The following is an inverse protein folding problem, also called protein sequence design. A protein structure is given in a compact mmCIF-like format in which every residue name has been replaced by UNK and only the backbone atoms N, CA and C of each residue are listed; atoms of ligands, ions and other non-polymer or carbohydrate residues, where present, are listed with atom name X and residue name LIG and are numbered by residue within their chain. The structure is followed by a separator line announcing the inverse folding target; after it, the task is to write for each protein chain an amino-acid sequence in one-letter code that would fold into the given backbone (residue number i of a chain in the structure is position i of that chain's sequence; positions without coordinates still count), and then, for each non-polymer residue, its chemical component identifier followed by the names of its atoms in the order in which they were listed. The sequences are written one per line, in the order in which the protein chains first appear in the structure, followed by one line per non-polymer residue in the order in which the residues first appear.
data_IF_229242629212
#
_entry.id   IF_229242629212
#
_cell.length_a   1.000
_cell.length_b   1.000
_cell.length_c   1.000
_cell.angle_alpha   90.00
_cell.angle_beta   90.00
_cell.angle_gamma   90.00
#
_symmetry.space_group_name_H-M   'P 1'
#
loop_
_entity.id
_entity.type
_entity.pdbx_description
1 polymer ?
#
# COMPACT_ATOMS: atom_id res chain seq x y z
N UNK A 1 30.61 -10.19 -11.36
CA UNK A 1 29.50 -9.69 -10.64
C UNK A 1 29.09 -8.25 -11.18
N UNK A 2 28.14 -7.69 -12.46
CA UNK A 2 28.77 -6.08 -12.92
C UNK A 2 27.90 -5.61 -11.76
N UNK A 3 28.59 -4.58 -11.18
CA UNK A 3 28.22 -3.76 -10.10
C UNK A 3 27.31 -2.69 -10.77
N UNK A 4 26.18 -3.18 -10.04
CA UNK A 4 24.73 -1.74 -10.85
C UNK A 4 25.36 -0.78 -10.33
N UNK A 5 24.85 0.01 -11.07
CA UNK A 5 25.34 1.33 -10.40
C UNK A 5 23.94 1.83 -9.60
N UNK A 6 24.77 2.44 -7.94
CA UNK A 6 23.42 2.88 -7.02
C UNK A 6 22.76 3.88 -7.04
N UNK A 7 21.35 3.61 -7.04
CA UNK A 7 20.35 4.38 -7.29
C UNK A 7 20.56 5.37 -6.35
N UNK A 8 20.47 6.84 -7.00
CA UNK A 8 20.50 8.10 -6.54
C UNK A 8 19.27 8.65 -6.08
N UNK A 9 18.51 8.76 -4.52
CA UNK A 9 17.14 8.92 -4.20
C UNK A 9 17.34 10.40 -4.91
N UNK A 10 18.08 11.51 -4.47
CA UNK A 10 18.21 13.00 -4.75
C UNK A 10 18.65 13.31 -6.06
N UNK A 11 17.70 12.84 -7.14
CA UNK A 11 17.71 13.24 -8.33
C UNK A 11 16.11 13.60 -8.92
N UNK A 12 16.34 15.32 -10.07
CA UNK A 12 15.52 15.26 -10.65
C UNK A 12 14.82 14.73 -11.66
N UNK A 13 13.67 14.30 -11.56
CA UNK A 13 13.16 13.18 -12.51
C UNK A 13 11.59 13.37 -12.40
N UNK A 14 11.18 13.29 -14.04
CA UNK A 14 9.99 13.27 -14.61
C UNK A 14 8.95 11.98 -13.94
N UNK A 15 7.91 11.85 -14.27
CA UNK A 15 6.54 11.20 -13.58
C UNK A 15 7.16 9.50 -14.31
N UNK A 16 7.67 9.40 -15.37
CA UNK A 16 7.74 8.08 -15.97
C UNK A 16 8.95 7.75 -15.37
N UNK A 17 10.02 8.79 -15.15
CA UNK A 17 11.29 8.26 -14.82
C UNK A 17 11.41 7.74 -13.11
N UNK A 18 10.51 8.27 -12.51
CA UNK A 18 10.28 7.83 -11.25
C UNK A 18 9.38 6.03 -11.15
N UNK A 19 8.50 5.96 -11.83
CA UNK A 19 8.22 4.77 -12.16
C UNK A 19 9.06 3.60 -12.40
N UNK A 20 10.45 4.14 -13.58
CA UNK A 20 11.01 3.25 -13.75
C UNK A 20 12.35 3.01 -12.68
N UNK A 21 12.44 4.03 -11.99
CA UNK A 21 13.69 3.56 -11.05
C UNK A 21 12.97 3.03 -9.97
N UNK A 22 11.65 3.02 -9.67
CA UNK A 22 11.24 2.41 -8.60
C UNK A 22 11.00 0.68 -8.81
N UNK A 23 10.34 0.55 -10.36
CA UNK A 23 10.99 -0.70 -11.01
C UNK A 23 12.19 -1.31 -10.52
N UNK A 24 13.33 -0.37 -10.76
CA UNK A 24 14.70 -1.03 -11.22
C UNK A 24 15.01 -1.24 -9.45
N UNK A 25 14.48 -0.10 -8.73
CA UNK A 25 14.84 -0.27 -7.17
C UNK A 25 14.87 -1.59 -6.49
N UNK A 26 13.49 -2.19 -7.10
CA UNK A 26 12.84 -3.12 -6.70
C UNK A 26 14.04 -4.69 -7.20
N UNK A 27 13.85 -4.32 -8.57
CA UNK A 27 14.61 -5.16 -9.31
C UNK A 27 16.19 -5.68 -8.30
N UNK A 28 16.90 -4.63 -8.07
CA UNK A 28 17.97 -4.59 -7.22
C UNK A 28 18.12 -5.19 -6.58
N UNK A 29 17.05 -4.82 -5.38
CA UNK A 29 17.16 -5.83 -4.19
C UNK A 29 15.60 -6.40 -4.03
N UNK A 30 15.68 -7.04 -4.86
CA UNK A 30 14.43 -8.16 -4.49
C UNK A 30 14.49 -9.12 -3.62
N UNK A 31 15.54 -9.61 -3.33
CA UNK A 31 15.76 -10.72 -2.41
C UNK A 31 15.66 -10.15 -0.90
N UNK A 32 16.44 -9.25 -0.36
CA UNK A 32 15.90 -8.67 0.78
C UNK A 32 14.83 -8.12 1.30
N UNK A 33 14.14 -7.30 0.10
CA UNK A 33 13.17 -6.00 -0.05
C UNK A 33 11.84 -7.33 0.37
N UNK A 34 11.60 -7.96 -0.95
CA UNK A 34 11.09 -9.13 -0.38
C UNK A 34 10.40 -9.68 0.54
N UNK A 35 11.70 -10.26 0.79
CA UNK A 35 12.04 -10.94 2.41
C UNK A 35 11.82 -10.44 3.37
N UNK A 36 11.66 -8.91 3.71
CA UNK A 36 11.33 -7.89 4.51
C UNK A 36 9.90 -7.84 4.80
N UNK A 37 9.62 -7.31 3.48
CA UNK A 37 7.52 -7.52 3.25
C UNK A 37 7.10 -8.90 3.59
N UNK A 38 7.24 -9.88 3.13
CA UNK A 38 6.56 -11.18 3.84
C UNK A 38 6.94 -11.68 5.11
N UNK A 39 8.05 -11.33 6.07
CA UNK A 39 8.61 -11.68 7.18
C UNK A 39 7.79 -10.64 8.05
N UNK A 40 7.59 -9.56 7.68
CA UNK A 40 7.26 -8.38 8.67
C UNK A 40 5.46 -8.41 8.16
N UNK A 41 5.44 -7.95 7.06
CA UNK A 41 3.50 -7.41 6.97
C UNK A 41 3.58 -8.19 6.49
N UNK A 42 3.48 -9.47 5.91
CA UNK A 42 2.48 -10.33 5.17
C UNK A 42 1.72 -11.28 6.32
N UNK A 43 2.42 -11.52 7.56
CA UNK A 43 1.58 -12.21 8.64
C UNK A 43 0.12 -11.44 9.12
N UNK A 44 0.30 -10.43 9.30
CA UNK A 44 -1.41 -10.21 10.10
C UNK A 44 -2.22 -10.17 8.78
N UNK A 45 -1.76 -9.75 7.85
CA UNK A 45 -2.63 -9.97 6.19
C UNK A 45 -3.57 -11.59 6.26
N UNK A 46 -2.45 -12.12 6.52
CA UNK A 46 -2.62 -13.94 6.50
C UNK A 46 -3.92 -13.86 7.52
N UNK A 47 -3.58 -13.33 9.40
CA UNK A 47 -4.34 -13.77 10.02
C UNK A 47 -5.79 -13.06 9.76
N UNK A 48 -5.52 -11.91 9.20
CA UNK A 48 -7.43 -10.94 8.40
C UNK A 48 -7.98 -11.72 7.61
N UNK A 49 -7.22 -12.24 6.92
CA UNK A 49 -7.96 -12.73 5.72
C UNK A 49 -8.88 -14.51 6.39
N UNK A 50 -8.04 -14.83 7.52
CA UNK A 50 -8.63 -16.16 7.84
C UNK A 50 -10.06 -15.61 9.31
N UNK A 51 -9.79 -14.23 9.43
CA UNK A 51 -11.43 -13.25 10.10
C UNK A 51 -11.87 -13.21 8.97
N UNK A 52 -11.98 -12.65 7.82
CA UNK A 52 -12.68 -12.28 6.81
C UNK A 52 -13.28 -13.26 6.41
N UNK A 53 -12.25 -14.33 6.08
CA UNK A 53 -13.09 -15.81 5.43
C UNK A 53 -14.47 -16.40 6.23
N UNK A 54 -13.94 -16.19 7.79
CA UNK A 54 -14.78 -16.40 8.83
C UNK A 54 -16.47 -15.90 8.51
N UNK A 55 -16.13 -14.61 8.75
CA UNK A 55 -17.40 -13.96 8.57
C UNK A 55 -17.70 -13.91 7.29
N UNK A 56 -17.45 -13.55 6.21
CA UNK A 56 -17.76 -14.03 4.92
C UNK A 56 -18.68 -15.09 4.88
N UNK A 57 -18.36 -16.23 5.18
CA UNK A 57 -19.13 -17.49 5.19
C UNK A 57 -20.07 -17.08 5.99
N UNK A 58 -19.80 -17.21 7.19
CA UNK A 58 -21.00 -16.57 8.29
C UNK A 58 -22.14 -15.73 7.57
N UNK A 59 -21.46 -14.68 7.23
CA UNK A 59 -22.68 -13.50 6.51
C UNK A 59 -23.43 -14.64 5.53
N UNK A 60 -22.79 -14.78 4.76
CA UNK A 60 -23.81 -15.74 3.64
C UNK A 60 -24.52 -16.83 4.29
N UNK A 61 -24.16 -17.57 4.92
CA UNK A 61 -24.74 -18.86 5.68
C UNK A 61 -25.86 -18.21 6.65
N UNK A 62 -26.07 -17.15 7.23
CA UNK A 62 -26.71 -15.83 7.80
C UNK A 62 -28.29 -15.68 7.04
N UNK A 63 -27.02 -14.84 5.95
CA UNK A 63 -28.19 -14.00 5.15
C UNK A 63 -29.04 -15.33 3.97
N UNK A 64 -29.07 -16.37 3.97
CA UNK A 64 -29.60 -17.34 3.43
C UNK A 64 -30.85 -17.83 4.81
N UNK A 65 -30.29 -18.10 5.59
CA UNK A 65 -31.23 -18.48 6.87
C UNK A 65 -32.39 -17.40 7.62
N UNK A 66 -31.70 -16.31 7.18
CA UNK A 66 -32.67 -15.21 8.39
C UNK A 66 -33.40 -14.20 7.09
N UNK A 67 -33.91 -14.85 6.11
CA UNK A 67 -35.24 -14.48 5.63
C UNK A 67 -36.55 -15.75 6.32
N UNK A 68 -36.26 -16.11 7.56
CA UNK A 68 -36.75 -17.11 8.00
C UNK A 68 -36.74 -16.61 9.55
N UNK A 69 -36.51 -15.95 10.14
CA UNK A 69 -36.21 -15.48 11.56
C UNK A 69 -36.61 -14.28 12.32
N UNK A 70 -37.53 -13.66 12.95
CA UNK A 70 -37.52 -12.53 13.68
C UNK A 70 -36.71 -12.10 14.94
N UNK A 71 -34.96 -12.68 14.72
CA UNK A 71 -34.38 -12.32 15.57
C UNK A 71 -33.75 -10.86 15.29
N UNK A 72 -33.47 -10.11 17.11
CA UNK A 72 -32.89 -8.70 16.61
C UNK A 72 -31.91 -8.36 15.72
N UNK A 73 -32.32 -7.65 15.05
CA UNK A 73 -31.41 -7.00 13.65
C UNK A 73 -30.37 -6.28 14.89
N UNK A 74 -30.53 -6.24 15.92
CA UNK A 74 -29.56 -5.15 16.78
C UNK A 74 -27.81 -6.20 17.06
N UNK A 75 -28.99 -7.36 17.36
CA UNK A 75 -27.91 -8.01 17.91
C UNK A 75 -26.82 -8.65 16.74
N UNK A 76 -27.36 -9.13 15.70
CA UNK A 76 -27.08 -9.25 14.70
C UNK A 76 -25.69 -8.41 13.84
N UNK A 77 -26.50 -6.88 13.84
CA UNK A 77 -25.44 -6.42 13.46
C UNK A 77 -24.20 -5.72 14.68
N UNK A 78 -24.58 -5.81 15.68
CA UNK A 78 -23.27 -6.14 16.52
C UNK A 78 -22.05 -7.18 16.34
N UNK A 79 -22.55 -7.84 16.10
CA UNK A 79 -21.82 -9.39 15.88
C UNK A 79 -21.07 -9.28 14.61
N UNK A 80 -21.47 -8.42 13.67
CA UNK A 80 -21.31 -7.85 12.50
C UNK A 80 -20.35 -6.99 12.82
N UNK A 81 -20.62 -5.80 13.33
CA UNK A 81 -19.42 -4.73 13.79
C UNK A 81 -18.46 -5.24 14.32
N UNK A 82 -18.40 -6.17 15.45
CA UNK A 82 -17.48 -6.98 16.32
C UNK A 82 -16.31 -7.95 15.25
N UNK A 83 -17.18 -8.59 14.72
CA UNK A 83 -15.79 -9.61 13.84
C UNK A 83 -15.24 -8.43 13.05
N UNK A 84 -15.64 -7.35 11.99
CA UNK A 84 -15.59 -6.74 11.08
C UNK A 84 -14.28 -5.71 11.96
N UNK A 85 -14.38 -5.33 12.97
CA UNK A 85 -13.47 -4.34 13.51
C UNK A 85 -12.46 -5.23 13.60
N UNK A 86 -12.33 -6.50 14.45
CA UNK A 86 -11.02 -7.07 14.72
C UNK A 86 -10.26 -7.35 13.54
N UNK A 87 -11.33 -7.66 12.04
CA UNK A 87 -10.14 -7.82 11.03
C UNK A 87 -9.80 -6.77 10.37
N UNK A 88 -10.19 -5.33 10.68
CA UNK A 88 -9.96 -4.08 9.87
C UNK A 88 -7.99 -3.79 11.16
N UNK A 89 -9.10 -3.95 12.22
CA UNK A 89 -7.24 -3.82 13.08
C UNK A 89 -6.23 -4.73 12.25
N UNK A 90 -6.65 -5.89 12.40
CA UNK A 90 -5.57 -6.61 11.83
C UNK A 90 -5.10 -6.25 10.53
N UNK A 91 -5.80 -5.97 9.56
CA UNK A 91 -5.37 -5.22 8.32
C UNK A 91 -4.54 -3.61 8.99
N UNK A 92 -5.37 -3.25 9.34
CA UNK A 92 -4.62 -1.78 9.74
C UNK A 92 -3.44 -2.36 10.34
N UNK A 93 -3.02 -2.88 10.83
CA UNK A 93 -1.49 -3.42 10.97
C UNK A 93 -0.81 -3.61 10.78
N UNK A 94 -0.97 -4.50 9.64
CA UNK A 94 -0.66 -5.19 8.14
C UNK A 94 -0.36 -3.68 7.43
N UNK A 95 -0.80 -3.36 7.28
CA UNK A 95 -0.69 -1.76 5.98
C UNK A 95 0.18 -0.75 6.85
N UNK A 96 0.41 -0.78 8.24
CA UNK A 96 1.15 -0.34 8.79
C UNK A 96 2.63 -0.48 8.73
N UNK A 97 2.63 -1.86 8.88
CA UNK A 97 4.02 -2.50 8.57
C UNK A 97 4.81 -2.51 7.26
N UNK A 98 3.63 -2.69 6.25
CA UNK A 98 4.53 -2.02 5.01
C UNK A 98 4.87 -0.90 4.87
N UNK A 99 4.09 -0.19 5.15
CA UNK A 99 4.56 1.08 5.46
C UNK A 99 5.82 1.75 5.74
N UNK A 100 5.93 1.27 7.14
CA UNK A 100 7.60 1.10 7.86
C UNK A 100 8.47 0.34 7.16
N UNK A 101 8.45 -1.15 6.80
CA UNK A 101 9.26 -1.31 6.00
C UNK A 101 9.84 -0.33 4.94
N UNK A 102 8.83 -0.84 3.79
CA UNK A 102 8.99 0.30 2.66
C UNK A 102 9.88 1.70 2.84
N UNK A 103 9.51 2.22 4.26
CA UNK A 103 9.98 3.57 4.25
C UNK A 103 11.99 3.65 5.65
N UNK A 104 11.79 2.25 5.78
CA UNK A 104 13.09 2.30 6.66
C UNK A 104 13.88 1.46 5.60
N UNK A 105 13.60 0.45 4.78
CA UNK A 105 14.34 -0.06 3.56
C UNK A 105 15.06 1.58 2.81
N UNK A 106 13.75 2.04 2.11
CA UNK A 106 14.59 3.45 1.61
C UNK A 106 15.41 4.13 2.51
N UNK A 107 15.40 4.62 4.01
CA UNK A 107 16.02 5.22 4.29
C UNK A 107 17.59 4.63 4.56
N UNK A 108 17.59 2.95 5.15
CA UNK A 108 18.37 2.38 5.21
C UNK A 108 19.75 2.43 3.87
N UNK A 109 18.74 1.81 2.93
CA UNK A 109 19.95 2.14 1.49
C UNK A 109 20.34 3.82 0.69
N UNK A 110 19.49 4.92 1.67
CA UNK A 110 20.12 6.06 1.19
C UNK A 110 21.28 5.84 2.37
N UNK A 111 21.26 6.18 3.62
CA UNK A 111 22.32 6.05 4.27
C UNK A 111 23.20 5.21 4.40
N UNK A 112 23.45 3.69 3.84
CA UNK A 112 24.61 2.81 3.98
C UNK A 112 24.94 2.12 2.62
N UNK A 113 23.78 2.72 1.62
CA UNK A 113 23.81 1.84 0.22
C UNK A 113 23.38 0.01 0.08
N UNK A 114 23.81 -0.07 -0.94
CA UNK A 114 23.19 -1.75 -1.66
C UNK A 114 23.86 -2.60 -1.06
N UNK A 115 23.62 -3.52 -0.09
CA UNK A 115 24.35 -4.63 0.44
C UNK A 115 24.92 -4.22 1.70
N UNK A 116 24.68 -3.23 2.47
CA UNK A 116 25.33 -2.79 3.65
C UNK A 116 24.42 -2.88 4.97
N UNK A 117 23.26 -3.58 4.85
CA UNK A 117 22.52 -3.83 5.68
C UNK A 117 21.86 -4.75 5.86
N UNK A 118 21.10 -5.62 6.72
CA UNK A 118 20.48 -6.74 6.87
C UNK A 118 18.78 -6.97 7.71
N UNK A 119 18.38 -7.98 6.91
CA UNK A 119 16.95 -8.09 7.91
C UNK A 119 16.38 -7.08 9.20
N UNK A 120 17.39 -7.52 10.04
CA UNK A 120 17.62 -7.35 11.24
C UNK A 120 17.54 -5.87 11.44
N UNK A 121 18.31 -5.07 10.82
CA UNK A 121 18.19 -3.55 10.43
C UNK A 121 17.01 -3.09 10.42
N UNK A 122 16.46 -3.65 9.39
CA UNK A 122 15.24 -2.87 8.34
C UNK A 122 13.52 -3.84 9.61
N UNK A 123 14.07 -4.70 10.22
CA UNK A 123 12.89 -4.80 11.60
C UNK A 123 13.44 -4.18 12.89
N UNK A 124 14.20 -3.60 12.99
CA UNK A 124 14.88 -2.80 14.14
C UNK A 124 14.11 -1.26 13.86
N UNK A 125 14.41 -0.64 12.79
CA UNK A 125 14.14 0.30 12.29
C UNK A 125 12.75 0.65 12.11
N UNK A 126 12.07 -0.57 11.66
CA UNK A 126 10.31 -0.63 11.38
C UNK A 126 9.73 -0.91 13.53
N UNK A 127 10.31 -1.28 13.92
CA UNK A 127 9.60 -1.25 15.43
C UNK A 127 9.54 0.21 16.30
N UNK A 128 11.32 0.88 15.50
CA UNK A 128 11.05 2.59 16.25
C UNK A 128 10.09 2.99 15.44
N UNK A 129 9.59 3.25 14.45
CA UNK A 129 8.08 3.79 13.82
C UNK A 129 7.04 3.58 13.77
N UNK A 130 6.92 2.27 13.80
CA UNK A 130 5.55 1.34 14.14
C UNK A 130 4.57 2.03 14.72
N UNK A 131 4.46 2.59 15.67
CA UNK A 131 3.57 3.56 16.72
C UNK A 131 3.37 4.95 16.04
N UNK A 132 3.74 5.24 15.46
CA UNK A 132 4.35 6.88 15.41
C UNK A 132 3.23 6.83 13.69
N UNK A 133 3.53 5.74 12.82
CA UNK A 133 2.87 5.49 11.93
C UNK A 133 1.43 5.05 11.83
N UNK A 134 1.18 3.75 13.10
CA UNK A 134 -0.22 3.18 13.78
C UNK A 134 -1.03 4.17 13.55
N UNK A 135 -0.59 4.93 14.55
CA UNK A 135 -1.49 6.37 15.55
C UNK A 135 -1.63 7.13 14.44
N UNK A 136 -0.89 7.15 13.06
CA UNK A 136 -1.01 8.26 11.97
C UNK A 136 -2.24 8.07 11.08
N UNK A 137 -1.98 6.53 11.09
CA UNK A 137 -3.07 5.80 10.21
C UNK A 137 -4.03 6.22 10.57
N UNK A 138 -4.39 5.48 11.95
CA UNK A 138 -5.60 5.61 12.54
C UNK A 138 -6.02 7.60 12.68
N UNK A 139 -5.59 8.16 12.52
CA UNK A 139 -5.58 9.30 12.72
C UNK A 139 -6.62 10.12 11.47
N UNK A 140 -5.53 9.37 9.98
CA UNK A 140 -5.89 9.80 8.80
C UNK A 140 -7.22 8.94 8.19
N UNK A 141 -7.24 7.54 8.85
CA UNK A 141 -8.75 6.90 8.85
C UNK A 141 -9.54 7.79 9.31
N UNK A 142 -9.64 8.17 10.13
CA UNK A 142 -11.18 9.04 11.07
C UNK A 142 -11.02 10.06 9.95
N UNK A 143 -9.94 11.12 9.72
CA UNK A 143 -10.30 12.24 8.71
C UNK A 143 -11.05 11.55 7.27
N UNK A 144 -10.15 10.48 6.94
CA UNK A 144 -10.86 10.18 5.63
C UNK A 144 -12.23 9.69 5.64
N UNK A 145 -12.55 9.07 6.76
CA UNK A 145 -14.20 8.10 7.18
C UNK A 145 -14.92 10.00 6.89
N UNK A 146 -14.60 10.95 7.40
CA UNK A 146 -15.50 12.56 7.78
C UNK A 146 -15.73 12.44 6.57
N UNK A 147 -14.83 12.74 5.65
CA UNK A 147 -14.44 13.69 4.24
C UNK A 147 -15.36 12.43 3.27
N UNK A 148 -15.20 11.18 3.45
CA UNK A 148 -16.52 10.51 2.84
C UNK A 148 -17.36 10.90 2.28
N UNK A 149 -17.65 10.67 4.02
CA UNK A 149 -19.34 10.95 4.60
C UNK A 149 -19.85 11.98 3.97
N UNK A 150 -19.41 12.91 4.03
CA UNK A 150 -19.42 14.48 3.74
C UNK A 150 -19.22 14.48 1.91
N UNK A 151 -18.25 13.78 1.18
CA UNK A 151 -18.43 14.04 0.27
C UNK A 151 -19.16 13.34 -0.90
N UNK A 152 -19.97 12.53 0.01
CA UNK A 152 -21.03 11.31 -0.75
C UNK A 152 -21.98 12.29 -1.38
N UNK A 153 -22.32 13.19 -0.29
CA UNK A 153 -23.92 14.29 -0.92
C UNK A 153 -23.32 15.39 -1.95
N UNK A 154 -22.09 15.00 -2.03
CA UNK A 154 -21.58 16.51 -3.05
C UNK A 154 -21.69 15.51 -4.46
N UNK A 155 -22.12 15.88 -5.37
CA UNK A 155 -21.74 15.91 -7.07
C UNK A 155 -20.17 15.89 -7.16
N UNK A 156 -19.83 14.94 -8.10
CA UNK A 156 -18.31 14.42 -8.07
C UNK A 156 -17.11 14.63 -6.61
N UNK A 157 -17.99 14.22 -5.92
CA UNK A 157 -17.02 14.53 -4.39
C UNK A 157 -16.03 13.65 -4.39
N UNK A 158 -15.83 12.25 -5.22
CA UNK A 158 -15.21 11.16 -5.35
C UNK A 158 -13.59 11.70 -5.69
N UNK A 159 -13.73 12.02 -6.95
CA UNK A 159 -12.63 13.34 -7.51
C UNK A 159 -12.19 14.09 -6.84
N UNK A 160 -12.91 14.88 -5.93
CA UNK A 160 -12.22 15.99 -4.78
C UNK A 160 -11.43 14.98 -3.82
N UNK A 161 -11.98 13.95 -3.74
CA UNK A 161 -11.02 13.06 -2.59
C UNK A 161 -9.88 12.74 -3.16
N UNK A 162 -9.53 12.36 -4.46
CA UNK A 162 -8.19 12.02 -5.16
C UNK A 162 -7.60 12.88 -5.39
N UNK A 163 -8.05 13.84 -5.83
CA UNK A 163 -7.32 15.16 -5.65
C UNK A 163 -6.81 15.80 -4.28
N UNK A 164 -7.57 15.39 -3.39
CA UNK A 164 -7.04 15.63 -1.74
C UNK A 164 -5.87 14.87 -1.40
N UNK A 165 -6.27 13.09 -1.88
CA UNK A 165 -5.12 12.61 -1.93
C UNK A 165 -3.84 12.62 -2.71
N UNK A 166 -3.85 13.25 -3.65
CA UNK A 166 -2.77 13.84 -4.37
C UNK A 166 -1.97 15.08 -3.85
N UNK A 167 -2.78 15.75 -3.19
CA UNK A 167 -2.21 16.68 -2.40
C UNK A 167 -1.26 16.27 -0.95
N UNK A 168 -1.79 15.40 -0.40
CA UNK A 168 -1.11 14.39 0.58
C UNK A 168 -0.31 13.54 0.31
N UNK A 169 -0.29 13.31 -0.65
CA UNK A 169 0.66 12.07 -1.33
C UNK A 169 2.37 12.15 -0.88
N UNK A 170 2.63 13.17 -0.44
CA UNK A 170 4.10 13.25 0.68
C UNK A 170 3.86 13.42 2.17
N UNK A 171 2.97 12.85 2.74
CA UNK A 171 2.57 13.27 3.74
C UNK A 171 3.58 11.98 4.67
N UNK A 172 3.56 11.01 4.58
CA UNK A 172 4.56 9.82 5.05
C UNK A 172 5.78 10.25 5.08
N UNK A 173 6.27 10.27 4.26
CA UNK A 173 7.59 10.69 3.89
C UNK A 173 8.26 12.13 4.39
N UNK A 174 7.18 13.32 4.74
CA UNK A 174 7.21 14.32 5.63
C UNK A 174 7.45 14.01 7.08
N UNK A 175 6.28 13.29 7.73
CA UNK A 175 6.42 12.50 9.19
C UNK A 175 7.43 11.55 9.77
N UNK A 176 8.31 11.11 8.76
CA UNK A 176 9.15 9.78 8.87
C UNK A 176 10.22 10.49 8.90
N UNK A 177 10.95 10.86 7.48
CA UNK A 177 12.29 11.51 7.69
C UNK A 177 12.62 13.36 7.76
N UNK A 178 11.68 14.12 7.50
CA UNK A 178 11.50 15.33 8.20
C UNK A 178 11.13 15.54 9.60
N UNK A 179 10.57 13.92 10.02
CA UNK A 179 10.18 14.37 11.79
C UNK A 179 8.92 15.20 11.75
N UNK A 180 7.92 15.78 10.95
CA UNK A 180 7.18 17.16 11.52
C UNK A 180 5.79 16.27 11.87
N UNK A 181 4.81 17.35 12.53
CA UNK A 181 3.78 16.97 12.94
C UNK A 181 2.96 16.35 12.66
N UNK A 182 1.62 16.00 12.49
CA UNK A 182 0.51 15.38 11.93
C UNK A 182 -0.24 16.75 11.16
N UNK A 183 -0.49 18.06 11.59
CA UNK A 183 -1.11 18.65 10.55
C UNK A 183 -0.34 19.61 9.50
N UNK A 184 1.21 19.89 10.44
CA UNK A 184 2.19 20.27 9.54
C UNK A 184 2.83 19.27 8.38
N UNK A 185 2.63 18.36 8.33
CA UNK A 185 2.99 17.25 7.38
C UNK A 185 1.82 18.02 6.56
N UNK A 186 0.72 17.57 6.27
CA UNK A 186 -0.14 17.88 5.27
C UNK A 186 -0.05 19.35 4.80
N UNK A 187 -0.19 20.32 5.46
CA UNK A 187 0.26 21.36 5.13
C UNK A 187 1.76 21.91 3.96
N UNK A 188 2.55 21.27 4.57
CA UNK A 188 3.45 21.21 3.56
C UNK A 188 3.62 20.14 2.40
N UNK A 189 3.28 19.24 2.44
CA UNK A 189 3.10 18.20 1.36
C UNK A 189 2.33 19.01 0.47
N UNK A 190 1.19 19.97 0.84
CA UNK A 190 0.29 20.71 -0.34
C UNK A 190 0.90 21.67 -0.95
N UNK A 191 1.90 22.57 0.09
CA UNK A 191 2.55 23.66 -0.49
C UNK A 191 3.79 22.96 -1.45
N UNK A 192 4.36 21.57 -1.14
CA UNK A 192 5.72 20.65 -1.94
C UNK A 192 4.47 20.59 -3.62
N UNK A 193 3.67 20.02 -3.40
CA UNK A 193 2.21 19.76 -4.69
C UNK A 193 1.87 20.56 -5.38
N UNK A 194 1.61 21.74 -4.66
CA UNK A 194 1.00 22.80 -5.22
C UNK A 194 1.52 23.40 -6.79
N UNK A 195 2.40 23.41 -6.81
CA UNK A 195 2.95 23.89 -8.10
C UNK A 195 3.20 23.08 -9.17
N UNK A 196 3.42 21.65 -9.16
CA UNK A 196 2.84 20.28 -10.25
C UNK A 196 2.14 19.60 -9.69
N UNK A 197 0.83 20.00 -9.17
CA UNK A 197 0.22 18.97 -9.16
C UNK A 197 -0.49 18.08 -9.76
N UNK A 198 -0.41 18.04 -11.47
CA UNK A 198 -0.98 17.45 -12.50
C UNK A 198 0.33 16.00 -12.51
N UNK A 199 1.52 16.55 -12.18
CA UNK A 199 2.53 15.57 -12.22
C UNK A 199 2.41 14.55 -10.73
N UNK A 200 1.89 15.20 -9.63
CA UNK A 200 1.78 13.94 -8.52
C UNK A 200 0.68 13.22 -8.98
N UNK A 201 -0.46 13.92 -9.33
CA UNK A 201 -1.86 13.27 -9.92
C UNK A 201 -1.81 12.03 -10.64
N UNK A 202 -0.88 12.12 -11.89
CA UNK A 202 0.15 12.04 -13.31
C UNK A 202 0.57 10.20 -12.20
N UNK A 203 1.25 10.60 -11.34
CA UNK A 203 1.81 9.61 -10.97
C UNK A 203 1.11 8.81 -10.13
N UNK A 204 0.41 9.08 -9.36
CA UNK A 204 -0.96 7.88 -8.38
C UNK A 204 -1.80 7.43 -9.46
N UNK A 205 -2.20 8.06 -10.98
CA UNK A 205 -2.94 7.79 -11.56
C UNK A 205 -2.50 6.59 -12.43
N UNK A 206 -0.93 7.00 -12.42
CA UNK A 206 0.01 5.74 -13.54
C UNK A 206 0.02 4.55 -12.84
N UNK A 207 0.48 4.61 -11.22
CA UNK A 207 0.50 3.54 -10.16
C UNK A 207 -0.74 3.04 -9.84
N UNK A 208 -1.91 3.73 -9.99
CA UNK A 208 -3.07 3.04 -10.01
C UNK A 208 -3.53 2.03 -11.24
N UNK A 209 -3.52 2.56 -12.19
CA UNK A 209 -3.60 2.01 -13.35
C UNK A 209 -2.87 0.23 -13.62
N UNK A 210 -1.54 0.54 -12.98
CA UNK A 210 -0.34 -0.26 -12.95
C UNK A 210 -0.84 -1.19 -11.92
N UNK A 211 -1.12 -1.14 -11.14
CA UNK A 211 -1.55 -2.06 -9.73
C UNK A 211 -2.79 -2.57 -10.09
N UNK A 212 -3.43 -2.13 -10.95
CA UNK A 212 -5.11 -2.38 -11.31
C UNK A 212 -4.67 -3.75 -12.61
N UNK A 213 -3.65 -2.98 -13.32
CA UNK A 213 -3.73 -4.40 -14.62
C UNK A 213 -2.98 -5.43 -14.34
N UNK A 214 -2.00 -5.14 -12.98
CA UNK A 214 -1.25 -6.26 -12.41
C UNK A 214 -2.06 -7.41 -12.01
N UNK A 215 -3.13 -6.77 -10.64
CA UNK A 215 -4.13 -7.23 -10.55
C UNK A 215 -4.99 -7.88 -10.57
N UNK A 216 -5.51 -7.33 -11.59
CA UNK A 216 -6.57 -7.63 -12.57
C UNK A 216 -5.49 -9.15 -13.49
N UNK A 217 -4.98 -9.66 -14.15
CA UNK A 217 -3.93 -10.74 -14.38
C UNK A 217 -4.32 -11.58 -13.59
N UNK A 218 -4.10 -11.47 -12.11
CA UNK A 218 -4.03 -12.70 -11.37
C UNK A 218 -5.74 -12.87 -10.38
N UNK A 219 -6.67 -12.30 -11.09
CA UNK A 219 -8.42 -12.51 -10.94
C UNK A 219 -8.57 -12.59 -11.99
N UNK A 220 -8.24 -13.07 -13.21
CA UNK A 220 -8.37 -14.02 -14.32
C UNK A 220 -9.29 -15.39 -14.30
N UNK A 221 -9.01 -16.51 -13.52
CA UNK A 221 -8.78 -17.47 -13.30
C UNK A 221 -10.52 -17.20 -12.86
N UNK A 222 -10.46 -16.02 -12.02
CA UNK A 222 -12.01 -16.10 -10.89
C UNK A 222 -12.85 -15.54 -11.45
N UNK A 223 -12.75 -15.17 -12.64
CA UNK A 223 -13.72 -13.96 -13.65
C UNK A 223 -14.32 -14.95 -15.16
N UNK A 224 -13.05 -16.11 -15.43
CA UNK A 224 -13.25 -16.95 -15.72
C UNK A 224 -14.10 -17.76 -15.69
N UNK A 225 -13.96 -18.35 -14.52
CA UNK A 225 -15.36 -19.16 -13.05
C UNK A 225 -16.56 -19.00 -13.00
N UNK A 226 -16.53 -17.57 -12.57
CA UNK A 226 -17.64 -16.59 -12.71
C UNK A 226 -18.36 -16.53 -13.63
N UNK A 227 -18.02 -15.99 -15.04
CA UNK A 227 -18.79 -16.03 -16.34
C UNK A 227 -19.04 -17.39 -16.62
N UNK A 228 -18.60 -18.39 -16.75
CA UNK A 228 -19.29 -19.66 -16.95
C UNK A 228 -20.18 -20.27 -16.27
N UNK A 229 -20.05 -20.21 -15.24
CA UNK A 229 -21.12 -20.24 -14.01
C UNK A 229 -22.75 -19.50 -14.53
N UNK A 230 -22.30 -17.98 -14.79
CA UNK A 230 -23.28 -16.98 -14.95
C UNK A 230 -24.03 -17.62 -16.26
N UNK A 231 -23.21 -18.70 -17.49
CA UNK A 231 -23.59 -18.98 -18.66
C UNK A 231 -24.61 -20.34 -18.26
N UNK A 232 -24.42 -20.44 -17.27
CA UNK A 232 -24.79 -22.11 -16.98
C UNK A 232 -23.68 -23.28 -17.75
N UNK A 233 -22.50 -22.92 -18.00
CA UNK A 233 -21.72 -24.17 -18.39
C UNK A 233 -20.93 -24.71 -17.28
N UNK A 234 -20.65 -24.25 -16.19
CA UNK A 234 -20.19 -24.67 -14.74
C UNK A 234 -21.60 -24.63 -13.83
N UNK A 235 -21.66 -25.37 -13.07
CA UNK A 235 -22.78 -25.54 -12.01
C UNK A 235 -21.35 -25.00 -10.92
N UNK A 236 -21.25 -23.92 -10.47
CA UNK A 236 -20.14 -24.05 -9.30
C UNK A 236 -21.00 -24.12 -8.16
N UNK A 237 -22.26 -24.37 -7.86
CA UNK A 237 -22.49 -24.54 -6.44
C UNK A 237 -22.72 -26.13 -6.28
N UNK A 238 -23.34 -27.26 -7.75
CA UNK A 238 -23.49 -28.50 -7.28
C UNK A 238 -21.62 -28.74 -7.25
N UNK A 239 -20.56 -28.20 -7.98
CA UNK A 239 -18.98 -28.13 -7.28
C UNK A 239 -18.89 -28.60 -6.59
N UNK A 240 -19.34 -26.79 -6.02
CA UNK A 240 -18.82 -26.89 -4.69
C UNK A 240 -19.65 -28.13 -3.32
N UNK A 241 -21.20 -28.46 -3.75
CA UNK A 241 -21.58 -29.34 -2.78
C UNK A 241 -20.85 -30.62 -2.90
N UNK A 242 -20.66 -30.96 -4.22
CA UNK A 242 -19.89 -32.40 -4.29
C UNK A 242 -18.74 -32.97 -3.93
N UNK A 243 -17.67 -31.50 -4.46
CA UNK A 243 -16.59 -31.72 -3.93
C UNK A 243 -15.87 -30.53 -2.79
N UNK A 244 -16.21 -31.02 -1.58
CA UNK A 244 -15.45 -30.18 -0.52
C UNK A 244 -14.03 -29.57 -0.20
N UNK A 245 -13.15 -30.20 -1.40
CA UNK A 245 -11.93 -29.76 -1.50
C UNK A 245 -11.35 -28.06 -2.46
N UNK A 246 -12.73 -28.00 -3.06
CA UNK A 246 -13.01 -26.95 -4.31
C UNK A 246 -12.95 -25.91 -3.25
N UNK A 247 -13.80 -25.69 -1.90
CA UNK A 247 -13.80 -24.85 -1.23
C UNK A 247 -12.69 -24.29 -0.58
N UNK A 248 -12.07 -25.25 -0.43
CA UNK A 248 -10.45 -25.14 0.49
C UNK A 248 -9.47 -24.37 -0.79
N UNK A 249 -9.48 -25.30 -2.04
CA UNK A 249 -8.56 -24.62 -2.86
C UNK A 249 -9.15 -23.13 -3.44
N UNK A 250 -10.55 -22.39 -3.49
CA UNK A 250 -10.83 -21.13 -3.92
C UNK A 250 -10.32 -20.34 -2.94
N UNK A 251 -10.63 -20.59 -1.64
CA UNK A 251 -10.34 -20.06 -0.41
C UNK A 251 -8.91 -19.59 -0.24
N UNK A 252 -8.06 -20.72 -1.00
CA UNK A 252 -6.93 -20.84 -0.79
C UNK A 252 -6.45 -19.62 -2.17
N UNK A 253 -6.36 -20.02 -3.26
CA UNK A 253 -6.19 -19.24 -3.98
C UNK A 253 -6.53 -17.51 -4.06
N UNK A 254 -7.92 -17.27 -3.47
CA UNK A 254 -7.89 -15.84 -3.02
C UNK A 254 -7.21 -15.68 -2.11
N UNK A 255 -6.93 -16.27 -0.69
CA UNK A 255 -5.74 -15.47 -0.06
C UNK A 255 -4.52 -15.23 -0.50
N UNK A 256 -4.52 -16.28 -1.74
CA UNK A 256 -2.89 -16.32 -2.32
C UNK A 256 -3.28 -14.63 -3.17
N UNK A 257 -4.29 -14.21 -3.92
CA UNK A 257 -4.43 -13.23 -5.04
C UNK A 257 -4.18 -11.81 -3.70
N UNK A 258 -5.23 -12.13 -2.42
CA UNK A 258 -4.97 -10.71 -1.77
C UNK A 258 -3.49 -10.38 -1.18
N UNK A 259 -2.84 -11.59 -1.25
CA UNK A 259 -1.16 -11.37 -0.62
C UNK A 259 -0.32 -10.98 -1.93
N UNK A 260 -0.74 -11.00 -2.68
CA UNK A 260 0.01 -10.52 -3.82
C UNK A 260 -0.33 -9.41 -4.07
N UNK A 261 -1.77 -8.81 -4.18
CA UNK A 261 -1.84 -7.54 -4.31
C UNK A 261 -2.03 -6.86 -2.91
N UNK A 262 -1.49 -7.19 -1.74
CA UNK A 262 -1.11 -6.27 -0.74
C UNK A 262 0.78 -6.35 -0.90
N UNK A 263 1.21 -7.26 -1.24
CA UNK A 263 2.82 -7.17 -1.26
C UNK A 263 3.29 -6.39 -2.67
N UNK A 264 2.14 -5.99 -3.91
CA UNK A 264 2.33 -5.22 -4.85
C UNK A 264 1.96 -3.89 -4.73
N UNK A 265 1.13 -3.46 -3.48
CA UNK A 265 0.85 -2.19 -2.99
C UNK A 265 2.26 -1.30 -2.17
N UNK A 266 3.60 -2.29 -1.80
CA UNK A 266 4.89 -1.51 -1.86
C UNK A 266 5.10 -0.71 -2.83
N UNK A 267 4.82 -1.04 -4.06
CA UNK A 267 5.06 -0.01 -5.52
C UNK A 267 4.68 0.98 -5.30
N UNK A 268 3.53 1.75 -5.09
CA UNK A 268 3.38 3.09 -5.01
C UNK A 268 3.72 3.62 -3.97
N UNK A 269 3.82 3.15 -2.81
CA UNK A 269 4.38 3.36 -1.69
C UNK A 269 6.04 3.94 -1.96
N UNK A 270 7.22 3.24 -2.71
CA UNK A 270 8.36 3.41 -2.58
C UNK A 270 7.63 4.22 -3.74
N UNK A 271 7.66 4.30 -4.81
CA UNK A 271 7.36 5.59 -5.95
C UNK A 271 6.56 6.64 -5.17
N UNK A 272 6.57 7.01 -3.84
CA UNK A 272 6.32 8.21 -3.34
C UNK A 272 7.35 8.68 -2.71
N UNK A 273 8.13 7.83 -2.42
CA UNK A 273 9.30 8.17 -1.41
C UNK A 273 10.66 8.74 -2.13
N UNK A 274 10.41 8.11 -4.11
CA UNK A 274 11.56 8.83 -4.85
C UNK A 274 10.35 10.10 -5.09
N UNK A 275 9.05 10.32 -5.12
CA UNK A 275 8.80 11.80 -5.65
C UNK A 275 9.08 12.78 -4.59
N UNK A 276 8.79 12.28 -2.95
CA UNK A 276 9.42 13.45 -2.33
C UNK A 276 10.82 13.51 -2.29
N UNK A 277 11.54 12.81 -2.40
CA UNK A 277 13.39 13.10 -2.86
C UNK A 277 13.33 14.09 -4.05
N UNK A 278 12.61 13.49 -5.13
CA UNK A 278 12.46 14.76 -6.50
C UNK A 278 11.89 15.85 -6.02
N UNK A 279 10.84 16.15 -5.30
CA UNK A 279 10.67 17.26 -4.68
C UNK A 279 11.38 18.50 -3.96
N UNK A 280 12.08 17.36 -3.13
CA UNK A 280 12.63 18.23 -1.98
C UNK A 280 13.74 18.85 -2.93
N UNK A 281 14.67 18.42 -4.13
CA UNK A 281 15.63 18.22 -4.82
C UNK A 281 15.57 19.86 -5.84
N UNK A 282 13.90 19.53 -6.33
CA UNK A 282 13.62 20.25 -7.20
C UNK A 282 13.29 22.20 -6.49
N UNK A 283 12.92 21.80 -4.68
CA UNK A 283 12.99 23.10 -3.99
C UNK A 283 14.11 23.11 -3.36
N UNK A 284 15.10 22.46 -3.29
CA UNK A 284 16.43 23.11 -1.98
C UNK A 284 17.67 22.60 -2.54
N UNK A 285 17.47 22.15 -4.06
CA UNK A 285 18.95 21.86 -4.62
C UNK A 285 20.32 21.58 -4.43
N UNK A 286 19.55 20.69 -2.94
CA UNK A 286 20.73 19.77 -2.13
C UNK A 286 21.72 19.12 -2.79
N UNK A 287 20.97 18.06 -3.44
CA UNK A 287 21.67 16.86 -4.46
C UNK A 287 22.69 17.28 -5.40
N UNK A 288 22.03 18.45 -5.82
CA UNK A 288 23.26 19.38 -6.95
C UNK A 288 24.04 20.04 -6.01
N UNK A 289 23.74 20.88 -5.23
CA UNK A 289 25.02 21.24 -4.42
C UNK A 289 25.94 20.41 -3.67
N UNK A 290 25.53 18.97 -3.26
CA UNK A 290 26.51 17.87 -2.67
C UNK A 290 27.01 17.36 -4.18
N UNK A 291 26.74 17.20 -5.07
CA UNK A 291 27.37 17.07 -6.80
C UNK A 291 28.50 18.02 -6.70
N UNK A 292 28.65 18.78 -6.50
CA UNK A 292 28.94 20.24 -6.60
C UNK A 292 30.44 19.82 -5.97
N UNK A 293 30.14 19.60 -5.00
CA UNK A 293 31.19 19.97 -3.71
C UNK A 293 32.04 18.16 -3.71
N UNK A 294 31.59 17.40 -4.35
CA UNK A 294 31.90 16.41 -4.79
C UNK A 294 33.02 16.53 -6.04
N UNK A 295 32.90 16.99 -7.11
CA UNK A 295 33.12 17.54 -8.39
C UNK A 295 34.66 18.42 -7.96
N UNK A 296 34.19 19.28 -7.08
CA UNK A 296 35.16 20.42 -6.28
C UNK A 296 36.37 19.60 -5.37
N UNK A 297 36.26 18.22 -5.01
CA UNK A 297 37.21 17.42 -4.39
C UNK A 297 37.68 16.80 -4.48
N UNK A 298 37.27 16.41 -5.62
CA UNK A 298 38.36 15.13 -7.09
C UNK A 298 39.31 16.14 -8.07
N UNK A 299 39.33 17.14 -7.92
CA UNK A 299 40.17 17.70 -9.06
C UNK A 299 41.16 18.92 -7.53
N UNK A 300 41.46 18.25 -6.29
CA UNK A 300 42.62 18.88 -5.82
C UNK A 300 43.51 17.93 -5.04
N UNK A 301 43.78 16.95 -5.97
CA UNK A 301 45.11 15.78 -6.42
C UNK A 301 45.68 16.10 -7.72
#
# INVERSE_FOLDING_TARGET
MEKLDRIEFREIRNVAEVLNVTLDFIRQNFRLFSQSLIRIALPPILIALTFFSYFFIGFIGDAVNRAVSENNIWDYLLSLLGVSAIAGIVVAIGTTLLICVVHVFAQLYVERGQGEFTFADVWKGTREIFWLIFFTNIGLAVVLIILQILAAFVPFGGFGLYVLYAFGALYFPLRIYDGRGFFKSFTVSTELVQKRWWATLGLLSLQSLLSTVLSGLLFLPIIVVSILSGIGVIDVEELVRSSSWLIYAGTALGALYISVVFLLSAVPVLSLIFHYYNQKERKGGIGLLERIEMIGTDTGV
#
